data_IF_971253192870
#
_entry.id   IF_971253192870
#
_cell.length_a   1.000
_cell.length_b   1.000
_cell.length_c   1.000
_cell.angle_alpha   90.00
_cell.angle_beta   90.00
_cell.angle_gamma   90.00
#
_symmetry.space_group_name_H-M   'P 1'
#
loop_
_entity.id
_entity.type
_entity.pdbx_description
1 polymer ?
#
# COMPACT_ATOMS: atom_id res chain seq x y z
N UNK A 1 -44.58 56.55 48.02
CA UNK A 1 -46.08 57.11 47.97
C UNK A 1 -46.83 56.33 48.61
N UNK A 2 -47.10 56.15 49.47
CA UNK A 2 -48.57 56.31 50.26
C UNK A 2 -49.84 55.58 49.42
N UNK A 3 -49.56 54.17 50.51
CA UNK A 3 -51.28 54.42 51.10
C UNK A 3 -52.12 54.32 50.71
N UNK A 4 -53.22 53.08 50.40
CA UNK A 4 -54.41 53.08 51.79
C UNK A 4 -54.79 51.82 51.67
N UNK A 5 -55.23 50.89 52.57
CA UNK A 5 -56.40 50.30 53.46
C UNK A 5 -57.76 51.03 53.00
N UNK A 6 -58.65 49.62 52.55
CA UNK A 6 -60.02 49.74 53.08
C UNK A 6 -60.41 48.56 53.50
N UNK A 7 -61.04 47.86 54.69
CA UNK A 7 -61.88 47.06 55.15
C UNK A 7 -63.26 47.05 55.01
N UNK A 8 -63.99 45.84 54.99
CA UNK A 8 -65.28 45.54 55.15
C UNK A 8 -65.68 44.20 55.25
N UNK A 9 -65.41 43.31 55.92
CA UNK A 9 -66.82 42.68 56.50
C UNK A 9 -67.69 41.94 55.23
N UNK A 10 -67.68 40.68 55.98
CA UNK A 10 -68.61 39.76 56.56
C UNK A 10 -69.53 38.78 55.98
N UNK A 11 -69.64 37.51 55.60
CA UNK A 11 -70.28 36.68 55.04
C UNK A 11 -70.12 34.94 55.24
N UNK A 12 -70.80 34.60 56.29
CA UNK A 12 -70.67 33.00 56.31
C UNK A 12 -70.75 31.67 55.05
N UNK A 13 -69.46 31.32 55.30
CA UNK A 13 -69.17 29.97 53.97
C UNK A 13 -69.38 29.16 54.90
N UNK A 14 -70.50 28.19 53.89
CA UNK A 14 -71.34 26.98 53.86
C UNK A 14 -70.36 26.37 52.85
N UNK A 15 -69.23 25.26 53.57
CA UNK A 15 -68.48 24.43 53.26
C UNK A 15 -69.44 23.17 52.57
N UNK A 16 -69.44 23.00 51.06
CA UNK A 16 -69.93 21.94 50.11
C UNK A 16 -68.46 21.52 49.64
N UNK A 17 -68.57 20.33 50.10
CA UNK A 17 -67.11 19.77 49.98
C UNK A 17 -67.47 19.19 48.13
N UNK A 18 -66.50 19.44 47.42
CA UNK A 18 -67.15 18.11 46.05
C UNK A 18 -65.65 17.36 45.89
N UNK A 19 -65.83 16.19 45.65
CA UNK A 19 -64.97 15.34 45.67
C UNK A 19 -64.40 15.21 44.15
N UNK A 20 -63.54 15.69 43.87
CA UNK A 20 -62.92 15.33 41.94
C UNK A 20 -62.59 14.17 42.10
N UNK A 21 -63.14 13.44 41.59
CA UNK A 21 -62.57 12.07 41.07
C UNK A 21 -61.31 12.31 39.82
N UNK A 22 -60.37 12.63 39.92
CA UNK A 22 -59.20 12.82 39.28
C UNK A 22 -58.98 11.49 38.22
N UNK A 23 -59.42 11.16 37.13
CA UNK A 23 -59.75 9.65 36.42
C UNK A 23 -57.90 10.58 35.55
N UNK A 24 -57.04 10.11 35.60
CA UNK A 24 -55.66 9.66 35.23
C UNK A 24 -55.58 8.62 33.98
N UNK A 25 -56.02 9.35 33.00
CA UNK A 25 -55.81 8.34 31.66
C UNK A 25 -54.28 8.94 31.08
N UNK A 26 -53.41 7.78 31.85
CA UNK A 26 -52.21 6.89 31.47
C UNK A 26 -52.42 6.82 29.41
N UNK A 27 -51.73 8.61 28.86
CA UNK A 27 -51.56 8.18 27.64
C UNK A 27 -50.21 7.80 27.25
N UNK A 28 -50.49 6.67 26.15
CA UNK A 28 -48.89 5.86 26.09
C UNK A 28 -47.91 7.01 25.58
N UNK A 29 -47.06 6.69 26.26
CA UNK A 29 -45.70 7.58 25.63
C UNK A 29 -45.45 6.52 24.59
N UNK A 30 -45.46 6.81 23.46
CA UNK A 30 -44.76 6.23 22.04
C UNK A 30 -43.13 6.96 22.86
N UNK A 31 -42.28 5.97 22.73
CA UNK A 31 -40.93 6.38 22.94
C UNK A 31 -40.99 5.89 21.39
N UNK A 32 -41.12 7.54 20.50
CA UNK A 32 -40.24 7.44 19.22
C UNK A 32 -38.80 6.58 19.84
N UNK A 33 -38.39 5.33 18.67
CA UNK A 33 -37.28 4.70 18.82
C UNK A 33 -36.00 6.35 17.61
N UNK A 34 -35.39 6.72 18.86
CA UNK A 34 -34.14 7.67 18.26
C UNK A 34 -33.74 7.01 16.63
N UNK A 35 -33.90 7.28 15.79
CA UNK A 35 -33.10 6.68 14.44
C UNK A 35 -31.41 6.42 14.69
N UNK A 36 -31.17 5.10 14.78
CA UNK A 36 -29.98 4.44 14.82
C UNK A 36 -29.00 5.86 14.54
N UNK A 37 -27.80 6.03 15.08
CA UNK A 37 -27.05 6.92 14.44
C UNK A 37 -26.08 5.57 12.99
N UNK A 38 -26.15 6.72 11.78
CA UNK A 38 -25.77 5.53 10.57
C UNK A 38 -24.49 4.89 11.44
N UNK A 39 -23.84 3.66 10.85
CA UNK A 39 -23.40 2.85 10.99
C UNK A 39 -21.93 3.35 10.60
N UNK A 40 -20.90 3.78 11.89
CA UNK A 40 -19.69 4.39 11.55
C UNK A 40 -19.37 3.77 10.35
N UNK A 41 -18.66 4.12 9.35
CA UNK A 41 -17.97 3.79 8.26
C UNK A 41 -17.18 2.36 8.43
N UNK A 42 -17.06 1.60 7.62
CA UNK A 42 -16.32 0.46 7.75
C UNK A 42 -14.80 0.69 7.59
N UNK A 43 -13.83 0.69 8.68
CA UNK A 43 -12.77 0.65 8.77
C UNK A 43 -11.90 -0.51 7.42
N UNK A 44 -11.85 -0.39 6.32
CA UNK A 44 -11.43 -0.98 5.25
C UNK A 44 -10.20 -2.17 5.76
N UNK A 45 -9.02 -1.26 6.21
CA UNK A 45 -7.89 -1.52 6.93
C UNK A 45 -7.60 -2.55 7.74
N UNK A 46 -8.77 -2.34 8.75
CA UNK A 46 -8.62 -3.18 9.93
C UNK A 46 -10.08 -3.99 9.56
N UNK A 47 -10.79 -4.51 8.73
CA UNK A 47 -11.72 -5.32 7.99
C UNK A 47 -11.05 -6.40 7.73
N UNK A 48 -9.69 -5.70 6.25
CA UNK A 48 -8.84 -6.85 5.84
C UNK A 48 -8.11 -7.61 6.20
N UNK A 49 -7.32 -6.66 7.52
CA UNK A 49 -6.15 -7.48 8.39
C UNK A 49 -6.87 -8.47 8.92
N UNK A 50 -7.88 -8.14 10.06
CA UNK A 50 -8.74 -8.96 10.47
C UNK A 50 -9.31 -10.35 9.60
N UNK A 51 -9.70 -9.85 8.50
CA UNK A 51 -10.48 -11.46 7.95
C UNK A 51 -9.07 -12.21 7.10
N UNK A 52 -8.16 -11.59 6.92
CA UNK A 52 -7.14 -12.03 6.31
C UNK A 52 -6.17 -12.70 7.64
N UNK A 53 -5.86 -12.35 9.22
CA UNK A 53 -5.74 -12.95 10.00
C UNK A 53 -6.39 -14.58 10.35
N UNK A 54 -7.73 -14.20 10.38
CA UNK A 54 -8.79 -15.33 10.41
C UNK A 54 -8.21 -16.43 9.63
N UNK A 55 -8.47 -16.40 8.11
CA UNK A 55 -7.43 -17.17 6.57
C UNK A 55 -6.41 -17.70 7.34
N UNK A 56 -5.48 -17.09 8.03
CA UNK A 56 -3.76 -17.71 8.29
C UNK A 56 -4.06 -17.14 9.71
N UNK A 57 -4.22 -18.07 10.71
CA UNK A 57 -4.30 -17.83 12.12
C UNK A 57 -3.01 -18.14 12.30
N UNK A 58 -2.30 -19.07 12.01
CA UNK A 58 -0.53 -18.65 12.39
C UNK A 58 0.04 -18.04 11.22
N UNK A 59 1.56 -17.61 12.19
CA UNK A 59 2.58 -17.36 10.79
C UNK A 59 2.96 -18.16 9.83
N UNK A 60 2.82 -19.45 10.44
CA UNK A 60 3.43 -20.46 9.24
C UNK A 60 2.58 -20.95 8.23
N UNK A 61 0.57 -20.69 8.32
CA UNK A 61 -0.50 -20.56 7.71
C UNK A 61 -0.09 -19.75 6.20
N UNK A 62 0.92 -18.11 6.64
CA UNK A 62 1.29 -17.62 5.90
C UNK A 62 2.17 -18.20 4.68
N UNK A 63 3.28 -19.43 5.31
CA UNK A 63 4.66 -20.02 4.16
C UNK A 63 5.71 -19.27 4.08
N UNK A 64 6.46 -19.25 2.98
CA UNK A 64 8.03 -18.91 3.25
C UNK A 64 8.16 -17.09 2.29
N UNK A 65 9.61 -17.19 2.80
CA UNK A 65 9.99 -15.89 2.90
C UNK A 65 9.83 -14.99 1.38
N UNK A 66 9.22 -14.29 1.20
CA UNK A 66 9.16 -13.44 0.16
C UNK A 66 8.27 -12.22 -0.21
N UNK A 67 8.48 -11.75 -1.13
CA UNK A 67 7.78 -9.81 -1.16
C UNK A 67 6.14 -9.97 -0.92
N UNK A 68 5.66 -10.69 -1.39
CA UNK A 68 4.33 -10.64 -1.41
C UNK A 68 3.81 -10.53 0.07
N UNK A 69 4.16 -11.62 1.07
CA UNK A 69 3.45 -11.94 1.98
C UNK A 69 4.26 -10.93 3.14
N UNK A 70 5.80 -9.83 2.74
CA UNK A 70 6.43 -9.11 3.77
C UNK A 70 5.36 -7.41 3.02
N UNK A 71 5.19 -7.98 2.08
CA UNK A 71 4.09 -6.58 1.42
C UNK A 71 2.61 -6.28 2.16
N UNK A 72 2.20 -7.46 2.36
CA UNK A 72 1.12 -7.10 3.49
C UNK A 72 1.28 -7.30 4.46
N UNK A 73 2.15 -7.68 5.25
CA UNK A 73 2.30 -7.61 6.79
C UNK A 73 3.29 -6.15 7.04
N UNK A 74 4.01 -5.71 5.83
CA UNK A 74 4.39 -3.68 5.64
C UNK A 74 2.88 -3.50 5.66
N UNK A 75 1.68 -3.28 5.10
CA UNK A 75 0.58 -2.96 5.20
C UNK A 75 -0.15 -3.10 6.59
N UNK A 76 -0.02 -4.21 7.32
CA UNK A 76 -0.43 -4.24 8.26
C UNK A 76 0.36 -3.82 9.69
N UNK A 77 1.82 -3.43 9.47
CA UNK A 77 2.28 -2.82 10.44
C UNK A 77 1.87 -0.98 10.05
N UNK A 78 1.34 -0.15 8.98
CA UNK A 78 0.46 0.92 8.91
C UNK A 78 -0.55 0.90 9.81
N UNK A 79 -1.38 0.09 9.75
CA UNK A 79 -2.38 -0.22 9.87
C UNK A 79 -2.12 -0.29 11.83
N UNK A 80 -1.44 -1.14 12.85
CA UNK A 80 -0.84 -1.22 14.10
C UNK A 80 -0.53 0.32 14.09
N UNK A 81 0.18 1.25 13.37
CA UNK A 81 0.24 2.67 13.22
C UNK A 81 -0.58 3.24 13.55
N UNK A 82 -1.47 3.45 13.41
CA UNK A 82 -2.67 3.93 13.37
C UNK A 82 -4.12 3.69 14.09
N UNK A 83 -4.04 2.07 14.13
CA UNK A 83 -4.91 1.69 15.64
C UNK A 83 -3.99 1.41 17.04
N UNK A 84 -2.57 1.03 16.99
CA UNK A 84 -2.29 0.92 18.48
C UNK A 84 -2.34 -0.34 18.39
N UNK A 85 -3.41 -1.28 18.08
CA UNK A 85 -3.70 -3.02 18.19
C UNK A 85 -2.65 -3.66 18.29
N UNK A 86 -1.39 -4.23 19.34
CA UNK A 86 -0.50 -5.04 19.19
C UNK A 86 -0.26 -5.71 18.89
N UNK A 87 -1.62 -7.03 18.64
CA UNK A 87 -1.78 -8.53 17.88
C UNK A 87 -1.21 -7.49 16.60
N UNK A 88 -1.42 -6.42 15.22
CA UNK A 88 -1.00 -6.45 14.11
C UNK A 88 0.37 -6.57 14.30
N UNK A 89 1.36 -5.86 15.62
CA UNK A 89 2.77 -6.00 15.22
C UNK A 89 3.65 -7.37 15.78
N UNK A 90 2.50 -7.94 16.91
CA UNK A 90 2.75 -9.71 17.15
C UNK A 90 2.54 -10.01 15.82
N UNK A 91 1.88 -10.11 14.69
CA UNK A 91 1.25 -11.35 13.70
C UNK A 91 2.36 -10.68 12.45
N UNK A 92 3.42 -9.61 12.08
CA UNK A 92 4.41 -9.35 11.68
C UNK A 92 5.63 -9.81 12.20
N UNK A 93 6.21 -9.85 13.52
CA UNK A 93 6.88 -10.25 14.51
C UNK A 93 7.19 -11.78 14.22
N UNK A 94 5.57 -12.59 14.47
CA UNK A 94 5.48 -14.21 14.46
C UNK A 94 6.44 -14.73 13.22
N UNK A 95 5.69 -14.08 11.73
CA UNK A 95 6.22 -14.28 10.62
C UNK A 95 7.80 -14.14 10.51
N UNK A 96 8.29 -13.45 11.15
CA UNK A 96 9.41 -12.49 10.75
C UNK A 96 10.60 -14.11 11.66
N UNK A 97 10.08 -14.54 12.74
CA UNK A 97 10.64 -14.97 13.80
C UNK A 97 10.80 -16.69 13.87
N UNK A 98 9.89 -17.05 12.24
CA UNK A 98 9.88 -17.98 11.42
C UNK A 98 11.00 -18.09 10.61
N UNK A 99 11.70 -17.23 10.01
CA UNK A 99 12.40 -17.09 9.30
C UNK A 99 13.64 -17.17 9.40
N UNK A 100 13.60 -16.51 10.77
CA UNK A 100 15.34 -16.12 11.00
C UNK A 100 15.95 -16.76 12.89
N UNK A 101 17.24 -17.10 12.79
CA UNK A 101 17.43 -17.76 14.10
C UNK A 101 18.20 -15.89 14.89
N UNK A 102 18.47 -16.58 16.11
CA UNK A 102 19.02 -15.47 17.17
C UNK A 102 20.10 -14.22 16.55
N UNK A 103 20.99 -15.07 15.63
CA UNK A 103 22.08 -14.86 15.13
C UNK A 103 22.10 -13.88 13.99
N UNK A 104 20.70 -13.62 13.14
CA UNK A 104 20.60 -13.15 12.15
C UNK A 104 20.34 -13.81 11.12
N UNK A 105 20.27 -15.32 11.11
CA UNK A 105 20.23 -16.26 10.05
C UNK A 105 19.43 -15.98 9.36
N UNK A 106 19.10 -15.68 7.94
CA UNK A 106 17.88 -16.06 7.16
C UNK A 106 18.00 -17.44 6.74
N UNK A 107 16.73 -18.39 6.97
CA UNK A 107 16.48 -19.64 6.69
C UNK A 107 16.56 -20.30 4.99
N UNK A 108 17.45 -19.03 4.47
CA UNK A 108 17.21 -19.51 2.70
C UNK A 108 18.31 -18.13 2.07
N UNK A 109 18.83 -18.50 0.67
CA UNK A 109 19.35 -18.06 0.45
C UNK A 109 18.85 -16.55 -0.18
N UNK A 110 19.93 -14.87 -0.02
CA UNK A 110 19.36 -13.58 -0.78
C UNK A 110 19.81 -13.71 -2.45
N UNK A 111 19.20 -14.49 -3.39
CA UNK A 111 19.73 -14.46 -4.42
C UNK A 111 18.59 -13.89 -5.02
N UNK A 112 17.84 -13.70 -5.11
CA UNK A 112 16.66 -12.97 -5.43
C UNK A 112 16.40 -11.12 -5.06
N UNK A 113 16.11 -9.91 -5.72
CA UNK A 113 15.62 -9.02 -5.07
C UNK A 113 14.20 -9.34 -4.32
N UNK A 114 13.46 -10.09 -4.96
CA UNK A 114 12.40 -10.51 -4.14
C UNK A 114 12.49 -10.83 -2.98
N UNK A 115 13.46 -11.08 -2.30
CA UNK A 115 13.79 -12.05 -1.47
C UNK A 115 14.52 -10.70 -0.11
N UNK A 116 15.04 -9.60 -0.62
CA UNK A 116 15.36 -8.48 -0.31
C UNK A 116 13.88 -7.77 0.59
N UNK A 117 13.10 -7.83 0.01
CA UNK A 117 11.93 -6.91 0.53
C UNK A 117 11.21 -7.05 1.79
N UNK A 118 11.42 -8.34 2.56
CA UNK A 118 11.53 -8.46 3.78
C UNK A 118 12.36 -7.90 4.77
N UNK A 119 13.07 -7.30 4.26
CA UNK A 119 14.57 -6.77 4.96
C UNK A 119 13.54 -5.40 5.31
N UNK A 120 13.30 -4.80 4.78
CA UNK A 120 11.51 -3.73 5.62
C UNK A 120 10.93 -3.97 7.19
N UNK A 121 10.98 -5.25 6.87
CA UNK A 121 9.95 -5.62 8.18
C UNK A 121 10.88 -5.95 9.33
N UNK A 122 12.01 -6.05 9.12
CA UNK A 122 13.47 -6.48 10.03
C UNK A 122 14.19 -5.01 10.84
N UNK A 123 13.84 -4.03 9.76
CA UNK A 123 14.17 -2.93 10.57
C UNK A 123 12.89 -2.38 11.39
N UNK A 124 12.00 -2.48 11.08
CA UNK A 124 10.60 -2.33 11.61
C UNK A 124 10.66 -2.86 12.79
N UNK A 125 11.00 -4.53 13.08
CA UNK A 125 10.78 -5.00 14.07
C UNK A 125 11.91 -4.72 15.45
N UNK A 126 13.16 -4.58 14.50
CA UNK A 126 14.44 -4.06 15.23
C UNK A 126 13.90 -2.34 16.02
N UNK A 127 13.75 -1.20 15.20
CA UNK A 127 12.67 -0.10 15.59
C UNK A 127 11.75 0.13 16.75
N UNK A 128 10.83 -1.08 16.89
CA UNK A 128 10.23 -1.09 17.64
C UNK A 128 10.24 -1.87 18.93
N UNK A 129 10.76 -2.96 18.46
CA UNK A 129 11.76 -4.11 19.67
C UNK A 129 12.89 -4.21 20.30
N UNK A 130 13.74 -3.19 19.65
CA UNK A 130 15.31 -3.21 19.89
C UNK A 130 16.00 -4.39 20.02
N UNK A 131 15.86 -5.94 19.45
CA UNK A 131 15.70 -6.74 19.21
C UNK A 131 16.91 -7.01 18.34
N UNK A 132 18.13 -7.47 18.58
CA UNK A 132 19.26 -7.63 17.94
C UNK A 132 19.48 -7.93 16.77
N UNK A 133 18.74 -9.36 17.04
CA UNK A 133 18.78 -10.56 16.11
C UNK A 133 18.41 -10.07 14.60
N UNK A 134 17.00 -9.03 14.66
CA UNK A 134 16.38 -8.33 13.34
C UNK A 134 17.53 -7.58 12.84
N UNK A 135 18.32 -6.34 13.46
CA UNK A 135 19.37 -5.82 13.03
C UNK A 135 20.79 -6.52 12.67
N UNK A 136 20.87 -7.79 13.52
CA UNK A 136 22.06 -8.73 12.31
C UNK A 136 21.10 -8.98 10.70
N UNK A 137 19.94 -9.74 11.33
CA UNK A 137 19.64 -10.17 9.83
C UNK A 137 19.21 -8.84 8.57
N UNK A 138 18.99 -7.92 8.86
CA UNK A 138 19.22 -6.67 7.83
C UNK A 138 20.42 -6.45 7.32
N UNK A 139 21.70 -6.39 8.46
CA UNK A 139 22.86 -6.37 8.08
C UNK A 139 23.12 -7.44 6.83
N UNK A 140 22.45 -8.93 6.99
CA UNK A 140 23.09 -10.12 6.11
C UNK A 140 22.57 -9.66 5.02
N UNK A 141 20.92 -9.23 4.91
CA UNK A 141 20.48 -8.40 3.75
C UNK A 141 21.78 -7.57 3.30
N UNK A 142 21.70 -6.45 3.63
CA UNK A 142 22.85 -5.59 3.35
C UNK A 142 24.15 -5.77 2.72
N UNK A 143 24.70 -6.38 3.22
CA UNK A 143 25.97 -7.24 2.92
C UNK A 143 25.49 -7.76 1.47
N UNK A 144 24.81 -8.42 1.13
CA UNK A 144 24.31 -8.77 0.23
C UNK A 144 24.63 -8.10 -1.21
N UNK A 145 24.09 -6.84 -1.23
CA UNK A 145 24.70 -5.91 -1.99
C UNK A 145 25.80 -5.42 -2.39
N UNK A 146 26.88 -6.00 -1.83
CA UNK A 146 28.40 -5.51 -2.32
C UNK A 146 28.69 -6.16 -3.36
N UNK A 147 28.00 -7.50 -3.24
CA UNK A 147 28.83 -8.64 -4.49
C UNK A 147 27.38 -8.99 -5.39
N UNK A 148 26.44 -8.46 -5.24
CA UNK A 148 25.21 -8.72 -5.69
C UNK A 148 25.38 -8.77 -7.51
N UNK A 149 24.81 -9.54 -8.32
CA UNK A 149 25.27 -9.56 -10.10
C UNK A 149 24.88 -8.45 -10.54
N UNK A 150 24.78 -8.03 -11.58
CA UNK A 150 25.06 -6.29 -12.00
C UNK A 150 24.75 -6.72 -13.52
N UNK A 151 24.55 -5.78 -14.06
CA UNK A 151 24.17 -5.36 -15.46
C UNK A 151 25.83 -4.90 -16.03
N UNK A 152 26.32 -4.44 -17.46
CA UNK A 152 27.60 -4.01 -17.21
C UNK A 152 27.49 -2.50 -16.88
N UNK A 153 26.56 -2.22 -17.09
CA UNK A 153 26.62 -0.48 -16.31
C UNK A 153 25.96 -0.49 -14.90
N UNK A 154 25.53 -1.60 -14.30
CA UNK A 154 25.75 -1.58 -12.96
C UNK A 154 24.09 -1.85 -12.08
N UNK A 155 23.20 -1.66 -12.92
CA UNK A 155 21.79 -2.57 -12.63
C UNK A 155 21.74 -3.55 -12.14
N UNK A 156 21.07 -4.11 -10.79
CA UNK A 156 20.93 -5.34 -10.49
C UNK A 156 19.85 -6.50 -11.09
N UNK A 157 20.75 -6.95 -10.95
CA UNK A 157 19.95 -8.35 -11.91
C UNK A 157 18.47 -8.62 -10.63
N UNK A 158 17.23 -8.67 -11.46
CA UNK A 158 16.29 -9.77 -10.93
C UNK A 158 16.86 -10.63 -9.94
N UNK A 159 17.04 -11.78 -10.28
CA UNK A 159 17.66 -12.82 -9.37
C UNK A 159 18.84 -13.42 -9.79
N UNK A 160 19.69 -14.02 -8.99
CA UNK A 160 20.92 -14.67 -9.72
C UNK A 160 20.33 -16.33 -9.45
N UNK A 161 19.71 -16.50 -10.70
CA UNK A 161 18.96 -18.31 -10.83
C UNK A 161 18.53 -18.49 -12.31
N UNK A 162 19.00 -19.56 -12.32
CA UNK A 162 18.69 -20.13 -13.80
C UNK A 162 17.71 -19.40 -14.57
N UNK A 163 17.84 -18.66 -15.70
CA UNK A 163 16.73 -18.26 -16.25
C UNK A 163 16.31 -16.85 -16.03
N UNK A 164 17.20 -16.10 -14.98
CA UNK A 164 16.31 -14.77 -14.80
C UNK A 164 18.14 -14.03 -14.13
N UNK A 165 19.33 -14.54 -15.08
CA UNK A 165 20.45 -13.95 -15.03
C UNK A 165 20.47 -12.91 -16.35
N UNK A 166 21.44 -11.86 -16.07
CA UNK A 166 21.35 -10.48 -17.10
C UNK A 166 20.15 -9.58 -17.03
N UNK A 167 19.20 -10.27 -16.32
CA UNK A 167 17.48 -9.32 -16.84
C UNK A 167 17.29 -8.23 -15.53
N UNK A 168 16.75 -7.19 -16.10
CA UNK A 168 16.54 -5.96 -15.14
C UNK A 168 14.84 -6.12 -15.41
N UNK A 169 14.02 -6.22 -14.13
CA UNK A 169 12.37 -5.90 -14.20
C UNK A 169 11.86 -5.38 -13.62
N UNK A 170 11.32 -4.02 -13.98
CA UNK A 170 10.60 -3.24 -13.24
C UNK A 170 10.49 -3.01 -11.82
N UNK A 171 9.64 -4.25 -11.20
CA UNK A 171 9.47 -4.61 -9.99
C UNK A 171 10.88 -4.78 -9.00
N UNK A 172 12.20 -4.90 -9.50
CA UNK A 172 13.23 -5.42 -8.50
C UNK A 172 13.25 -4.07 -8.10
N UNK A 173 12.81 -2.54 -8.60
CA UNK A 173 13.65 -1.92 -7.86
C UNK A 173 12.96 -1.30 -6.44
N UNK A 174 11.60 -1.96 -6.25
CA UNK A 174 10.84 -1.87 -4.88
C UNK A 174 11.21 -2.88 -4.29
N UNK A 175 11.71 -4.42 -5.10
CA UNK A 175 12.07 -5.47 -3.99
C UNK A 175 13.37 -5.63 -3.25
N UNK A 176 13.95 -4.31 -3.61
CA UNK A 176 15.41 -3.84 -2.75
C UNK A 176 15.43 -2.71 -2.50
N UNK A 177 15.44 -1.57 -3.22
CA UNK A 177 15.87 -0.30 -2.73
C UNK A 177 15.43 0.18 -1.64
N UNK A 178 13.42 0.40 -1.34
CA UNK A 178 13.74 0.57 -0.29
C UNK A 178 13.88 0.36 1.13
N UNK A 179 14.35 -1.20 0.93
CA UNK A 179 15.34 -1.83 2.01
C UNK A 179 16.51 -0.66 2.04
N UNK A 180 16.92 -0.81 0.89
CA UNK A 180 18.40 -0.20 1.68
C UNK A 180 18.36 1.46 1.72
N UNK A 181 17.58 2.14 1.01
CA UNK A 181 17.41 3.61 1.70
C UNK A 181 17.19 3.51 2.95
N UNK A 182 16.27 2.93 3.59
CA UNK A 182 15.74 2.80 5.07
C UNK A 182 16.91 2.15 5.98
N UNK A 183 17.44 1.16 5.23
CA UNK A 183 18.98 0.63 6.21
C UNK A 183 19.70 1.33 5.96
N UNK A 184 20.18 3.02 5.38
CA UNK A 184 20.99 3.59 5.66
C UNK A 184 21.03 4.72 5.86
N UNK A 185 19.85 4.61 6.07
CA UNK A 185 19.17 5.82 6.99
C UNK A 185 19.06 5.67 8.32
N UNK A 186 19.08 4.22 8.64
CA UNK A 186 18.59 3.91 10.00
C UNK A 186 20.01 3.56 10.76
N UNK A 187 20.99 3.63 10.03
CA UNK A 187 22.17 2.70 10.25
C UNK A 187 23.84 3.42 10.03
N UNK A 188 23.33 4.71 9.34
CA UNK A 188 24.74 5.56 8.93
C UNK A 188 25.64 5.17 7.64
N UNK A 189 24.78 4.18 6.92
CA UNK A 189 25.12 4.31 5.39
C UNK A 189 24.37 5.03 4.55
N UNK A 190 23.94 6.42 4.83
CA UNK A 190 23.39 6.95 3.81
C UNK A 190 23.70 7.48 2.61
N UNK A 191 25.11 7.53 2.54
CA UNK A 191 25.43 7.85 1.39
C UNK A 191 25.96 7.10 0.26
N UNK A 192 26.07 5.63 0.88
CA UNK A 192 26.41 4.45 -0.34
C UNK A 192 24.52 4.10 -0.81
N UNK A 193 23.53 4.65 -0.15
CA UNK A 193 22.25 3.70 -0.11
C UNK A 193 21.62 4.89 -0.83
N UNK A 194 22.28 6.50 -0.59
CA UNK A 194 21.66 7.12 -1.44
C UNK A 194 22.06 7.32 -2.88
N UNK A 195 23.07 7.06 -3.02
CA UNK A 195 23.91 7.00 -4.26
C UNK A 195 23.50 6.07 -5.22
N UNK A 196 23.32 4.42 -4.30
CA UNK A 196 22.47 3.20 -4.92
C UNK A 196 21.22 3.26 -5.52
N UNK A 197 20.95 3.53 -4.88
CA UNK A 197 19.40 3.78 -4.90
C UNK A 197 18.59 4.54 -6.05
N UNK A 198 19.36 5.69 -6.38
CA UNK A 198 19.00 6.41 -7.36
C UNK A 198 19.87 5.87 -8.11
N UNK A 199 20.87 5.62 -8.38
CA UNK A 199 21.77 5.33 -9.58
C UNK A 199 20.83 3.81 -10.55
N UNK A 200 19.97 3.01 -9.56
CA UNK A 200 19.65 1.72 -9.82
C UNK A 200 18.19 2.31 -10.55
N UNK A 201 17.61 3.38 -10.25
CA UNK A 201 16.07 4.03 -10.40
C UNK A 201 16.54 4.15 -11.68
N UNK A 202 17.86 4.92 -12.14
CA UNK A 202 18.10 5.61 -13.10
C UNK A 202 18.25 4.78 -14.54
N UNK A 203 19.00 3.55 -14.34
CA UNK A 203 19.78 2.58 -14.73
C UNK A 203 18.41 1.71 -15.58
N UNK A 204 17.38 1.44 -14.56
CA UNK A 204 16.29 0.32 -14.55
C UNK A 204 15.18 1.48 -15.44
N UNK A 205 15.07 2.92 -15.27
CA UNK A 205 14.43 3.84 -16.27
C UNK A 205 14.97 4.26 -17.50
N UNK A 206 16.47 3.94 -17.66
CA UNK A 206 17.04 4.17 -18.81
C UNK A 206 16.56 3.06 -19.95
N UNK A 207 16.76 1.67 -19.33
CA UNK A 207 16.40 0.57 -20.14
C UNK A 207 14.96 0.34 -20.08
N UNK A 208 14.07 0.56 -19.60
CA UNK A 208 12.74 0.20 -19.58
C UNK A 208 11.48 1.47 -19.82
N UNK A 209 12.08 2.33 -20.15
CA UNK A 209 11.18 3.45 -20.46
C UNK A 209 10.92 3.68 -22.31
N UNK A 210 9.53 3.42 -22.24
CA UNK A 210 8.86 3.57 -23.53
C UNK A 210 8.31 5.22 -23.79
N UNK A 211 9.42 6.01 -24.92
CA UNK A 211 9.14 7.24 -24.82
C UNK A 211 7.78 7.69 -25.53
N UNK A 212 7.35 6.76 -26.45
CA UNK A 212 6.44 6.61 -27.31
C UNK A 212 4.68 6.63 -26.38
N UNK A 213 4.56 5.92 -25.23
CA UNK A 213 3.70 5.78 -24.19
C UNK A 213 3.55 6.60 -22.81
N UNK A 214 4.95 7.02 -22.59
CA UNK A 214 5.47 7.38 -21.01
C UNK A 214 5.11 6.31 -20.25
N UNK A 215 5.31 4.89 -20.45
CA UNK A 215 4.61 3.66 -19.75
C UNK A 215 6.29 3.19 -19.92
N UNK A 216 6.35 1.99 -18.80
CA UNK A 216 7.77 1.05 -18.50
C UNK A 216 7.51 -0.30 -19.35
N UNK A 217 8.47 -0.77 -19.77
CA UNK A 217 8.46 -1.98 -20.29
C UNK A 217 8.49 -2.89 -18.90
N UNK A 218 8.07 -4.41 -19.02
CA UNK A 218 8.08 -5.04 -17.79
C UNK A 218 9.30 -5.27 -17.40
N UNK A 219 10.26 -5.71 -18.54
CA UNK A 219 11.82 -6.15 -18.26
C UNK A 219 12.71 -6.12 -19.48
N UNK A 220 13.64 -6.14 -19.31
CA UNK A 220 14.83 -5.74 -20.06
C UNK A 220 15.83 -7.22 -19.63
N UNK A 221 16.42 -7.52 -21.13
CA UNK A 221 17.80 -8.39 -21.22
C UNK A 221 18.42 -8.20 -21.74
N UNK A 222 19.81 -7.78 -20.79
CA UNK A 222 21.21 -7.41 -21.22
C UNK A 222 21.73 -8.88 -22.43
N UNK A 223 21.66 -9.87 -22.17
CA UNK A 223 21.83 -10.64 -23.23
C UNK A 223 21.26 -10.87 -24.78
N UNK A 224 20.28 -9.88 -24.25
CA UNK A 224 18.99 -10.57 -25.72
C UNK A 224 19.13 -12.05 -25.84
N UNK A 225 18.90 -12.68 -24.94
CA UNK A 225 18.94 -14.28 -24.85
C UNK A 225 17.38 -15.13 -24.85
N UNK A 226 16.67 -14.20 -24.26
CA UNK A 226 14.86 -14.31 -24.04
C UNK A 226 13.79 -14.36 -24.85
N UNK A 227 13.49 -15.21 -25.05
CA UNK A 227 12.28 -15.42 -25.97
C UNK A 227 11.79 -14.19 -26.20
N UNK A 228 11.13 -13.92 -24.94
CA UNK A 228 10.40 -12.70 -24.82
C UNK A 228 11.28 -11.46 -25.12
N UNK A 229 12.54 -10.87 -25.67
CA UNK A 229 13.60 -10.09 -25.52
C UNK A 229 13.57 -9.72 -27.06
N UNK A 230 13.13 -7.93 -27.43
CA UNK A 230 12.91 -7.28 -28.64
C UNK A 230 14.52 -7.80 -29.23
N UNK A 231 14.79 -8.21 -30.27
CA UNK A 231 15.98 -8.50 -30.95
C UNK A 231 17.04 -6.69 -31.25
N UNK A 232 16.57 -5.94 -30.82
CA UNK A 232 17.71 -4.68 -31.07
C UNK A 232 17.39 -3.48 -29.78
N UNK A 233 16.39 -3.82 -28.67
CA UNK A 233 16.04 -3.27 -27.89
C UNK A 233 16.25 -4.14 -26.44
N UNK A 234 16.06 -5.25 -26.56
CA UNK A 234 16.33 -6.07 -25.38
C UNK A 234 14.90 -5.85 -24.51
N UNK A 235 14.06 -5.34 -24.65
CA UNK A 235 12.74 -4.94 -23.82
C UNK A 235 11.75 -6.41 -24.12
N UNK A 236 11.55 -6.58 -23.26
CA UNK A 236 9.96 -6.54 -23.21
C UNK A 236 8.87 -6.30 -24.24
N UNK A 237 7.87 -6.64 -25.18
CA UNK A 237 6.55 -6.14 -25.61
C UNK A 237 5.46 -5.97 -25.20
N UNK A 238 6.02 -5.75 -23.62
CA UNK A 238 4.05 -5.38 -23.12
C UNK A 238 4.28 -4.28 -21.79
N UNK A 239 3.66 -3.52 -21.43
CA UNK A 239 3.45 -2.31 -20.48
C UNK A 239 2.45 -3.29 -19.43
N UNK A 240 3.26 -4.63 -18.20
CA UNK A 240 2.47 -5.36 -17.62
C UNK A 240 2.13 -4.19 -16.63
N UNK A 241 0.78 -4.16 -15.91
CA UNK A 241 0.57 -2.97 -14.91
C UNK A 241 1.38 -2.51 -13.91
N UNK A 242 1.54 -4.08 -13.07
CA UNK A 242 1.95 -4.35 -11.46
C UNK A 242 3.37 -3.99 -12.00
N UNK A 243 4.25 -4.23 -12.82
CA UNK A 243 5.28 -3.68 -12.52
C UNK A 243 5.81 -2.64 -12.82
N UNK A 244 5.01 -1.88 -13.35
CA UNK A 244 5.12 -0.20 -13.29
C UNK A 244 4.70 0.43 -12.02
N UNK A 245 3.62 -0.25 -11.28
CA UNK A 245 3.30 -0.11 -10.19
C UNK A 245 4.31 0.34 -9.49
N UNK A 246 4.78 -1.15 -9.39
CA UNK A 246 6.08 -1.23 -7.95
C UNK A 246 7.00 -0.13 -8.15
N UNK A 247 7.57 0.26 -10.17
CA UNK A 247 8.39 1.30 -10.00
C UNK A 247 7.87 2.52 -9.19
N UNK A 248 6.52 3.20 -9.65
CA UNK A 248 5.97 4.12 -9.07
C UNK A 248 5.90 4.51 -7.73
N UNK A 249 5.72 3.32 -7.02
CA UNK A 249 5.86 3.52 -5.44
C UNK A 249 7.19 3.48 -4.72
N UNK A 250 8.17 2.73 -5.60
CA UNK A 250 9.55 2.71 -5.34
C UNK A 250 9.81 4.39 -5.29
N UNK A 251 9.79 5.24 -6.02
CA UNK A 251 9.73 6.85 -6.82
C UNK A 251 9.11 7.37 -5.67
N UNK A 252 8.28 6.74 -4.97
CA UNK A 252 7.89 8.15 -3.81
C UNK A 252 8.36 7.93 -3.06
N UNK A 253 8.57 6.21 -2.20
CA UNK A 253 9.32 5.90 -1.02
C UNK A 253 10.87 6.27 -0.93
N UNK A 254 11.05 6.18 -1.99
CA UNK A 254 13.05 6.85 -2.45
C UNK A 254 12.74 8.58 -1.91
N UNK A 255 11.78 9.21 -2.58
CA UNK A 255 11.75 10.53 -2.57
C UNK A 255 11.32 11.06 -0.94
N UNK A 256 10.97 10.18 -0.38
CA UNK A 256 10.84 10.47 1.34
C UNK A 256 11.93 10.06 2.13
N UNK A 257 12.81 9.88 1.76
CA UNK A 257 13.76 9.38 2.32
C UNK A 257 15.31 10.32 1.81
N UNK A 258 15.54 10.54 0.17
CA UNK A 258 16.30 10.94 -0.42
C UNK A 258 16.62 12.51 0.56
N UNK A 259 17.72 13.05 0.84
CA UNK A 259 17.66 14.37 1.36
C UNK A 259 17.36 14.99 0.60
N UNK A 260 16.92 16.71 0.51
CA UNK A 260 16.20 17.59 -0.57
C UNK A 260 16.72 17.89 -1.47
N UNK A 261 18.66 18.22 -1.26
CA UNK A 261 19.21 18.83 -1.94
C UNK A 261 20.27 17.78 -2.51
N UNK A 262 19.80 16.23 -2.83
CA UNK A 262 20.54 15.83 -3.63
C UNK A 262 20.43 15.76 -4.76
N UNK A 263 21.30 15.28 -5.50
CA UNK A 263 21.26 15.92 -7.21
C UNK A 263 20.70 15.27 -8.13
N UNK A 264 20.33 14.01 -7.87
CA UNK A 264 19.81 12.88 -8.28
C UNK A 264 18.10 13.46 -8.30
N UNK A 265 17.92 13.86 -7.38
CA UNK A 265 16.71 14.21 -6.58
C UNK A 265 15.27 14.95 -8.10
N UNK A 266 15.79 15.81 -8.17
CA UNK A 266 15.02 16.41 -9.67
C UNK A 266 14.68 15.53 -10.82
N UNK A 267 15.61 14.83 -11.29
CA UNK A 267 15.52 13.46 -12.19
C UNK A 267 14.27 12.40 -11.30
N UNK A 268 14.49 12.36 -11.04
CA UNK A 268 13.56 10.98 -9.86
C UNK A 268 12.22 11.90 -9.85
N UNK A 269 11.84 13.16 -9.69
CA UNK A 269 10.52 13.61 -9.58
C UNK A 269 10.57 13.87 -11.16
N UNK A 270 11.24 14.07 -12.22
CA UNK A 270 10.51 13.95 -13.63
C UNK A 270 9.87 12.90 -13.94
N UNK A 271 10.35 11.78 -13.40
CA UNK A 271 10.46 10.19 -13.53
C UNK A 271 8.50 10.06 -13.13
N UNK A 272 8.51 10.80 -11.63
CA UNK A 272 6.96 10.78 -11.50
C UNK A 272 5.89 11.41 -12.22
N UNK A 273 6.33 12.63 -12.94
CA UNK A 273 5.76 13.47 -13.41
C UNK A 273 5.25 12.89 -15.07
N UNK A 274 5.98 12.34 -15.62
CA UNK A 274 5.94 11.63 -16.78
C UNK A 274 4.98 10.03 -16.25
N UNK A 275 5.04 9.18 -15.32
CA UNK A 275 4.28 8.25 -15.21
C UNK A 275 2.98 8.89 -15.02
N UNK A 276 2.95 9.87 -14.02
CA UNK A 276 1.80 9.95 -13.73
C UNK A 276 0.72 10.80 -14.80
N UNK A 277 1.26 11.45 -15.88
CA UNK A 277 1.08 11.74 -17.27
C UNK A 277 0.21 10.56 -18.01
N UNK A 278 0.94 9.55 -17.84
CA UNK A 278 0.87 8.12 -18.70
C UNK A 278 -0.25 7.25 -18.03
N UNK A 279 -0.35 7.25 -16.63
CA UNK A 279 -1.61 6.96 -15.57
C UNK A 279 -3.12 7.49 -16.02
N UNK A 280 -2.66 8.63 -15.94
CA UNK A 280 -3.92 9.63 -16.13
C UNK A 280 -4.58 8.92 -17.49
N UNK A 281 -3.56 9.13 -18.57
CA UNK A 281 -4.49 8.91 -19.76
C UNK A 281 -4.88 7.39 -20.39
N UNK A 282 -4.52 6.59 -19.18
CA UNK A 282 -4.75 5.20 -19.35
C UNK A 282 -5.43 4.70 -18.27
N UNK A 283 -6.07 5.59 -17.57
CA UNK A 283 -6.83 5.39 -16.27
C UNK A 283 -8.23 5.15 -17.33
N UNK A 284 -8.88 4.03 -17.04
CA UNK A 284 -10.41 3.63 -17.70
C UNK A 284 -11.15 5.17 -17.09
N UNK A 285 -11.65 5.09 -18.25
CA UNK A 285 -13.11 6.80 -17.64
C UNK A 285 -14.27 6.12 -16.92
N UNK A 286 -15.00 5.00 -16.60
CA UNK A 286 -16.10 4.37 -16.55
C UNK A 286 -15.95 4.26 -15.03
N UNK A 287 -14.30 3.22 -14.65
CA UNK A 287 -14.35 2.60 -13.06
C UNK A 287 -13.10 2.87 -12.93
N UNK A 288 -12.20 4.30 -13.59
CA UNK A 288 -11.18 4.19 -12.75
C UNK A 288 -10.11 3.94 -12.65
N UNK A 289 -10.22 2.71 -12.64
CA UNK A 289 -8.83 1.39 -12.65
C UNK A 289 -8.21 1.22 -13.91
N UNK A 290 -7.18 0.48 -13.82
CA UNK A 290 -6.38 0.45 -15.22
C UNK A 290 -6.42 -1.11 -15.17
N UNK A 291 -5.97 -1.51 -17.01
CA UNK A 291 -5.63 -2.68 -17.03
C UNK A 291 -4.60 -3.41 -17.05
N UNK A 292 -4.49 -4.86 -16.85
CA UNK A 292 -3.60 -5.87 -16.84
C UNK A 292 -2.54 -5.69 -17.88
N UNK A 293 -2.35 -5.44 -19.00
CA UNK A 293 -1.85 -4.31 -19.70
C UNK A 293 -2.21 -3.17 -20.26
N UNK A 294 -1.57 -2.25 -19.24
CA UNK A 294 -1.86 -1.04 -19.47
C UNK A 294 -2.30 0.00 -20.65
N UNK A 295 -1.63 -0.19 -21.79
CA UNK A 295 -2.21 0.64 -23.30
C UNK A 295 -2.65 -0.58 -24.05
N UNK A 296 -3.34 -1.77 -23.77
CA UNK A 296 -4.22 -2.28 -24.48
C UNK A 296 -5.64 -2.68 -24.01
N UNK A 297 -6.25 -1.26 -23.35
CA UNK A 297 -7.56 -1.07 -22.78
C UNK A 297 -8.83 -1.54 -23.56
N UNK A 298 -8.62 -1.32 -24.89
CA UNK A 298 -9.14 -1.59 -26.28
C UNK A 298 -9.08 -3.00 -26.18
N UNK A 299 -8.35 -3.92 -26.14
CA UNK A 299 -8.26 -5.49 -26.71
C UNK A 299 -9.26 -6.29 -25.64
N UNK A 300 -9.40 -7.19 -26.17
CA UNK A 300 -10.65 -8.30 -26.10
C UNK A 300 -9.78 -9.36 -25.09
N UNK A 301 -10.14 -9.87 -24.04
CA UNK A 301 -9.33 -10.77 -23.27
C UNK A 301 -8.42 -9.80 -22.34
N UNK A 302 -8.60 -8.32 -22.30
CA UNK A 302 -8.00 -7.67 -21.30
C UNK A 302 -9.15 -7.41 -20.09
N UNK A 303 -8.25 -6.86 -18.65
CA UNK A 303 -8.95 -6.94 -17.53
C UNK A 303 -8.11 -5.75 -16.44
N UNK A 304 -9.19 -5.38 -15.76
CA UNK A 304 -9.33 -4.53 -14.70
C UNK A 304 -8.44 -5.08 -13.75
N UNK A 305 -7.27 -4.46 -13.39
CA UNK A 305 -6.44 -4.86 -12.34
C UNK A 305 -6.25 -4.61 -10.72
N UNK A 306 -6.68 -4.93 -9.89
CA UNK A 306 -6.91 -4.31 -8.44
C UNK A 306 -5.54 -3.66 -7.86
N UNK A 307 -4.36 -4.58 -8.19
CA UNK A 307 -3.13 -4.27 -7.18
C UNK A 307 -2.82 -3.12 -7.61
N UNK A 308 -2.21 -3.03 -8.99
CA UNK A 308 -1.82 -1.84 -9.85
C UNK A 308 -2.07 -0.52 -9.61
N UNK A 309 -3.74 -0.69 -9.68
CA UNK A 309 -4.81 0.39 -9.64
C UNK A 309 -4.55 0.99 -8.27
N UNK A 310 -4.13 0.29 -7.34
CA UNK A 310 -3.84 0.67 -5.88
C UNK A 310 -2.71 1.17 -5.66
N UNK A 311 -1.84 0.82 -6.32
CA UNK A 311 -0.48 1.36 -6.39
C UNK A 311 -0.34 2.46 -7.32
N UNK A 312 -0.70 2.90 -8.29
CA UNK A 312 -1.42 4.07 -9.36
C UNK A 312 -1.73 5.22 -8.78
N UNK A 313 -2.91 4.43 -7.71
CA UNK A 313 -3.69 5.58 -6.89
C UNK A 313 -2.73 6.03 -6.12
N UNK A 314 -2.08 5.08 -4.91
CA UNK A 314 -1.28 5.93 -3.80
C UNK A 314 0.00 6.69 -4.40
N UNK A 315 0.71 6.26 -5.48
CA UNK A 315 2.06 7.18 -6.45
C UNK A 315 1.62 8.67 -6.62
N UNK A 316 0.14 8.82 -7.29
CA UNK A 316 -0.16 9.65 -7.79
C UNK A 316 -1.07 10.79 -6.61
N UNK A 317 -1.30 10.00 -5.49
CA UNK A 317 -2.25 10.77 -4.57
C UNK A 317 -0.63 10.85 -3.66
N UNK A 318 0.49 10.51 -3.43
CA UNK A 318 1.55 11.40 -2.69
C UNK A 318 1.90 12.12 -3.25
N UNK A 319 2.45 11.58 -4.84
CA UNK A 319 3.02 13.02 -5.26
C UNK A 319 2.57 14.22 -5.85
N UNK A 320 1.26 14.34 -5.63
CA UNK A 320 0.45 15.72 -5.41
C UNK A 320 0.22 15.95 -3.77
N UNK A 321 0.73 15.47 -2.94
CA UNK A 321 0.43 15.37 -1.31
C UNK A 321 1.74 16.38 -0.75
N UNK A 322 3.01 15.59 -1.61
CA UNK A 322 4.85 16.23 -1.59
C UNK A 322 4.95 17.16 -2.62
N UNK A 323 3.90 17.56 -3.55
CA UNK A 323 3.91 18.55 -4.85
C UNK A 323 5.47 18.11 -5.41
N UNK A 324 5.12 16.57 -5.94
CA UNK A 324 5.97 16.31 -7.06
C UNK A 324 5.09 16.63 -8.01
N UNK A 325 4.02 16.26 -7.78
CA UNK A 325 2.55 16.45 -9.10
C UNK A 325 1.78 17.66 -8.73
N UNK A 326 1.52 18.65 -9.88
CA UNK A 326 0.26 19.27 -10.06
C UNK A 326 -1.16 18.59 -9.00
N UNK A 327 -1.77 19.51 -8.65
CA UNK A 327 -3.14 19.38 -7.67
C UNK A 327 -4.10 18.45 -7.85
N UNK A 328 -4.46 18.38 -9.82
CA UNK A 328 -5.15 17.81 -10.01
C UNK A 328 -4.90 16.41 -10.02
N UNK A 329 -4.02 15.70 -10.01
CA UNK A 329 -3.58 14.36 -9.55
C UNK A 329 -4.27 14.08 -8.38
N UNK A 330 -4.62 14.39 -7.50
CA UNK A 330 -5.54 14.21 -6.55
C UNK A 330 -6.94 13.34 -6.62
N UNK A 331 -7.19 14.31 -7.82
CA UNK A 331 -8.61 13.56 -8.36
C UNK A 331 -8.60 12.56 -9.28
N UNK A 332 -7.41 12.35 -9.77
CA UNK A 332 -7.21 11.43 -10.40
C UNK A 332 -7.03 9.78 -9.61
N UNK A 333 -6.25 10.23 -8.34
CA UNK A 333 -6.23 9.07 -7.28
C UNK A 333 -6.96 8.96 -6.70
N UNK A 334 -8.02 9.81 -6.56
CA UNK A 334 -9.34 9.57 -5.68
C UNK A 334 -10.34 8.34 -6.39
N UNK A 335 -10.16 9.25 -8.01
CA UNK A 335 -11.01 8.11 -8.68
C UNK A 335 -10.45 6.80 -8.92
N UNK A 336 -8.88 6.72 -9.21
CA UNK A 336 -8.72 5.09 -8.80
C UNK A 336 -9.46 4.21 -7.28
N UNK A 337 -8.63 5.33 -6.28
CA UNK A 337 -9.12 4.24 -5.17
C UNK A 337 -10.58 4.08 -5.05
N UNK A 338 -11.52 5.32 -5.82
CA UNK A 338 -13.09 4.83 -6.13
C UNK A 338 -13.59 3.87 -6.52
N UNK A 339 -12.44 3.21 -7.52
CA UNK A 339 -12.59 2.20 -8.08
C UNK A 339 -12.24 0.87 -7.14
N UNK A 340 -11.03 1.12 -6.78
CA UNK A 340 -10.45 -0.18 -6.13
C UNK A 340 -11.96 -0.33 -5.40
N UNK A 341 -12.40 0.28 -4.88
CA UNK A 341 -13.12 0.62 -3.25
C UNK A 341 -14.67 -0.80 -3.97
N UNK A 342 -15.07 -0.64 -5.45
CA UNK A 342 -15.83 -1.16 -6.12
C UNK A 342 -15.03 -3.12 -5.62
N UNK A 343 -14.11 -3.10 -5.74
CA UNK A 343 -13.62 -4.17 -5.40
C UNK A 343 -13.76 -5.55 -4.41
N UNK A 344 -14.20 -4.48 -3.48
CA UNK A 344 -14.31 -5.14 -1.37
C UNK A 344 -15.58 -5.23 -1.61
N UNK A 345 -16.43 -6.30 -0.81
CA UNK A 345 -17.07 -6.97 -0.65
C UNK A 345 -17.00 -7.90 0.84
N UNK A 346 -17.83 -8.02 1.62
CA UNK A 346 -18.28 -8.68 2.80
C UNK A 346 -18.82 -9.81 2.54
N UNK A 347 -17.60 -11.09 2.60
CA UNK A 347 -18.65 -12.60 2.03
C UNK A 347 -19.98 -13.10 3.18
N UNK A 348 -20.06 -14.16 2.52
CA UNK A 348 -21.34 -14.56 3.80
C UNK A 348 -21.05 -15.34 4.93
N UNK A 349 -19.90 -15.31 4.91
CA UNK A 349 -18.72 -15.55 6.22
C UNK A 349 -18.67 -14.32 6.98
N UNK A 350 -18.78 -13.59 6.77
CA UNK A 350 -18.44 -12.25 7.65
C UNK A 350 -17.05 -11.82 7.50
N UNK A 351 -16.14 -11.94 6.35
CA UNK A 351 -14.92 -11.81 6.18
C UNK A 351 -15.13 -10.91 4.70
N UNK A 352 -13.82 -9.75 4.76
CA UNK A 352 -14.03 -8.81 3.43
C UNK A 352 -13.37 -9.44 2.61
N UNK A 353 -13.66 -9.54 1.50
CA UNK A 353 -12.89 -9.73 0.15
C UNK A 353 -12.54 -8.92 -1.16
N UNK A 354 -11.12 -8.90 -1.71
CA UNK A 354 -10.98 -7.70 -2.42
C UNK A 354 -10.37 -8.95 -3.42
N UNK A 355 -10.93 -8.44 -4.65
CA UNK A 355 -11.19 -9.34 -6.32
C UNK A 355 -10.43 -8.77 -7.35
N UNK A 356 -10.57 -9.12 -8.11
CA UNK A 356 -9.76 -9.12 -9.43
C UNK A 356 -8.31 -8.53 -9.13
N UNK A 357 -7.52 -9.44 -8.50
CA UNK A 357 -5.84 -9.25 -8.24
C UNK A 357 -4.97 -10.06 -9.06
N UNK A 358 -4.08 -9.98 -9.72
CA UNK A 358 -3.46 -10.64 -10.79
C UNK A 358 -2.39 -11.44 -9.66
N UNK A 359 -2.39 -13.15 -10.14
CA UNK A 359 -1.55 -13.77 -9.77
C UNK A 359 0.40 -13.63 -9.96
N UNK A 360 0.83 -14.00 -8.98
CA UNK A 360 2.66 -13.95 -9.59
C UNK A 360 2.73 -14.38 -10.81
N UNK A 361 3.28 -13.33 -12.16
CA UNK A 361 3.82 -13.24 -13.41
C UNK A 361 4.99 -12.79 -13.72
N UNK A 362 5.76 -13.95 -14.61
CA UNK A 362 6.43 -13.63 -15.34
C UNK A 362 6.36 -12.70 -16.64
N UNK A 363 7.48 -12.34 -17.16
CA UNK A 363 7.37 -11.60 -18.58
C UNK A 363 7.23 -12.88 -19.74
N UNK A 364 6.31 -12.49 -20.16
CA UNK A 364 6.00 -13.29 -21.43
C UNK A 364 5.45 -12.80 -22.93
N UNK A 365 4.24 -13.19 -23.57
CA UNK A 365 3.43 -12.76 -24.50
C UNK A 365 2.37 -12.11 -23.95
N UNK A 366 1.35 -11.74 -25.19
CA UNK A 366 0.08 -10.96 -24.52
C UNK A 366 -1.00 -11.89 -24.10
N UNK A 367 -1.19 -13.10 -24.95
CA UNK A 367 -1.81 -14.08 -24.42
C UNK A 367 -1.74 -14.99 -22.72
N UNK A 368 -0.17 -14.89 -22.27
CA UNK A 368 0.30 -15.14 -21.51
C UNK A 368 -0.57 -14.03 -20.56
N UNK A 369 -0.32 -12.83 -20.74
CA UNK A 369 -0.75 -11.65 -19.49
C UNK A 369 -2.22 -11.73 -19.41
N UNK A 370 -3.20 -11.82 -20.60
CA UNK A 370 -4.02 -11.73 -20.45
C UNK A 370 -4.83 -13.15 -20.13
N UNK A 371 -4.28 -13.97 -19.80
CA UNK A 371 -4.92 -15.51 -18.94
C UNK A 371 -4.41 -15.48 -17.77
N UNK A 372 -3.54 -14.74 -17.22
CA UNK A 372 -3.21 -14.41 -15.82
C UNK A 372 -4.56 -15.05 -15.09
N UNK A 373 -4.29 -15.76 -13.73
CA UNK A 373 -5.32 -15.93 -12.91
C UNK A 373 -5.67 -14.41 -12.19
N UNK A 374 -7.30 -14.37 -12.15
CA UNK A 374 -7.60 -12.91 -11.21
C UNK A 374 -7.93 -13.87 -9.69
N UNK A 375 -7.12 -13.64 -8.83
CA UNK A 375 -7.45 -14.07 -7.63
C UNK A 375 -8.15 -13.44 -6.60
N UNK A 376 -9.18 -13.89 -5.69
CA UNK A 376 -9.74 -12.91 -4.30
C UNK A 376 -8.44 -13.25 -3.78
N UNK A 377 -8.37 -12.19 -2.72
CA UNK A 377 -7.34 -11.87 -1.55
C UNK A 377 -5.97 -12.72 -2.01
N UNK A 378 -5.24 -12.49 -2.99
CA UNK A 378 -4.28 -12.37 -3.45
C UNK A 378 -2.87 -11.21 -2.65
N UNK A 379 -1.96 -12.03 -2.25
CA UNK A 379 -1.44 -11.39 -1.26
C UNK A 379 -0.90 -9.82 -2.00
N UNK A 380 -0.64 -9.74 -3.45
CA UNK A 380 -0.32 -9.14 -3.95
C UNK A 380 -0.79 -7.84 -4.20
N UNK A 381 -2.11 -8.05 -4.10
CA UNK A 381 -3.01 -6.90 -4.05
C UNK A 381 -3.22 -6.52 -2.62
N UNK A 382 -3.12 -7.33 -1.92
CA UNK A 382 -3.53 -6.91 -0.15
C UNK A 382 -3.12 -6.17 0.40
N UNK A 383 -1.41 -6.23 0.06
CA UNK A 383 -0.52 -4.84 0.63
C UNK A 383 -0.72 -3.91 -0.27
N UNK A 384 -0.84 -3.69 -1.18
CA UNK A 384 -0.64 -2.50 -1.88
C UNK A 384 -2.23 -1.81 -1.87
N UNK A 385 -3.18 -2.53 -0.94
CA UNK A 385 -4.29 -1.88 -1.14
C UNK A 385 -4.58 -1.32 0.14
N UNK A 386 -3.54 -2.12 1.38
CA UNK A 386 -3.47 -1.56 1.90
C UNK A 386 -2.81 -0.01 2.92
N UNK A 387 -1.13 -0.36 2.14
CA UNK A 387 -0.55 1.16 1.67
C UNK A 387 -1.44 2.18 1.24
N UNK A 388 -2.15 1.59 0.09
CA UNK A 388 -2.97 3.09 -0.76
C UNK A 388 -4.19 3.33 0.39
N UNK A 389 -4.91 2.61 0.97
CA UNK A 389 -5.89 2.64 1.89
C UNK A 389 -5.72 3.56 2.75
N UNK A 390 -4.17 3.38 3.62
CA UNK A 390 -4.29 4.06 4.79
C UNK A 390 -3.46 5.52 4.67
N UNK A 391 -3.73 5.49 3.48
CA UNK A 391 -2.97 7.09 3.15
C UNK A 391 -4.34 7.76 2.34
N UNK A 392 -5.45 7.32 1.72
CA UNK A 392 -6.18 8.18 1.38
C UNK A 392 -7.31 7.97 2.12
N UNK A 393 -8.05 7.05 2.96
CA UNK A 393 -8.62 6.44 3.68
C UNK A 393 -8.60 7.85 4.58
N UNK A 394 -7.51 8.13 5.53
CA UNK A 394 -6.82 8.58 6.40
C UNK A 394 -7.39 10.12 6.37
N UNK A 395 -7.17 10.77 5.09
CA UNK A 395 -7.50 11.94 4.52
C UNK A 395 -9.63 12.42 5.06
N UNK A 396 -10.48 10.81 4.98
CA UNK A 396 -11.54 11.33 5.30
C UNK A 396 -11.79 10.96 7.01
N UNK A 397 -11.18 10.25 7.31
CA UNK A 397 -11.72 10.05 9.17
C UNK A 397 -10.62 11.40 9.76
N UNK A 398 -10.07 12.33 8.74
CA UNK A 398 -9.00 13.31 9.99
C UNK A 398 -7.60 12.54 10.40
N UNK A 399 -7.69 11.65 9.91
CA UNK A 399 -5.67 11.14 10.41
C UNK A 399 -5.14 11.47 9.74
N UNK A 400 -4.09 12.36 9.86
CA UNK A 400 -2.88 12.49 9.13
C UNK A 400 -1.71 11.76 9.71
N UNK A 401 -1.61 10.66 8.97
CA UNK A 401 -0.41 9.54 9.07
C UNK A 401 0.92 10.49 9.21
N UNK A 402 1.36 10.51 10.26
CA UNK A 402 2.90 10.59 10.77
C UNK A 402 3.99 10.06 9.27
N UNK A 403 4.49 10.27 9.13
CA UNK A 403 6.20 10.17 8.13
C UNK A 403 6.39 8.74 8.96
N UNK A 404 6.75 7.81 8.79
CA UNK A 404 7.73 6.95 9.32
C UNK A 404 9.27 7.48 9.14
N UNK A 405 9.32 7.88 10.69
CA UNK A 405 10.35 7.53 10.79
C UNK A 405 12.24 7.08 10.66
N UNK A 406 12.86 6.32 10.04
CA UNK A 406 13.63 5.94 9.71
C UNK A 406 15.18 6.44 10.37
N UNK A 407 15.37 6.77 11.30
CA UNK A 407 15.94 6.99 12.89
C UNK A 407 16.30 5.72 13.87
N UNK A 408 17.06 5.21 14.11
CA UNK A 408 17.73 4.15 15.05
C UNK A 408 17.89 5.62 16.18
N UNK A 409 16.74 5.26 17.01
CA UNK A 409 16.74 6.37 18.22
C UNK A 409 17.42 5.87 19.04
#
# INVERSE_FOLDING_TARGET
MQIKYRSYRGGVVVLTTLILMQSTVALPIWRAEMPKSPAAPTDWSVSMVESTMKRYPTADSLKGWGYAKSLYLYGVYLVYLRTRDRRYLDHVQSWIDLHIDDKGTINRPINALDYMLPGNLLLILYKETKQEKYKLAADNIRKVFNTYPRTKDGGFWHADTPGRQWQLWADGVFMSLPFLARYGKMFGDSAYANDEVTKQLLIYYQHLNDPATGLLWHAYDESGAQPWANPTTHTSAYHWCRAIGWFGMTLIQILEILPQHHPKRNELIKIVQQLAKAYEKYQDPKTGLWYQVVNKGDVEGNWLETSSSSMYSYMMWMGAKRGYLPKHYDAVARKGYRGVMTNLSMGADGLTNLVDICEGTNVSDLAYYFARKRNANDFHGLGAFLIMNEELSAASVGYKPKPLSWKAN
#
